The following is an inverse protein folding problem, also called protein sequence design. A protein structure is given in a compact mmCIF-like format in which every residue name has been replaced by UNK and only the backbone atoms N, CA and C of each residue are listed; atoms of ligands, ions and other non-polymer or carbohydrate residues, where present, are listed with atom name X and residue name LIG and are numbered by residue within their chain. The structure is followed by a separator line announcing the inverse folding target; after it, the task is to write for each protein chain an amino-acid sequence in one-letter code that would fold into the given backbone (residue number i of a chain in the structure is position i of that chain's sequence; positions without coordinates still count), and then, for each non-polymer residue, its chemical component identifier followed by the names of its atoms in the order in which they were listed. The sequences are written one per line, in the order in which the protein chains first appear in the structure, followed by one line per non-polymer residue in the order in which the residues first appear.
data_IF_476978608233
#
_entry.id   IF_476978608233
#
_cell.length_a   1.000
_cell.length_b   1.000
_cell.length_c   1.000
_cell.angle_alpha   90.00
_cell.angle_beta   90.00
_cell.angle_gamma   90.00
#
_symmetry.space_group_name_H-M   'P 1'
#
loop_
_entity.id
_entity.type
_entity.pdbx_description
1 polymer ?
#
# COMPACT_ATOMS: atom_id res chain seq x y z
N UNK A 1 -3.51 9.28 -19.75
CA UNK A 1 -2.37 9.53 -19.09
C UNK A 1 -2.26 9.41 -17.73
N UNK A 2 -0.73 8.92 -17.22
CA UNK A 2 -0.86 8.78 -15.62
C UNK A 2 -0.38 10.73 -15.25
N UNK A 3 -1.02 10.59 -13.87
CA UNK A 3 -0.53 11.88 -13.38
C UNK A 3 -0.21 12.37 -12.56
N UNK A 4 0.76 12.73 -11.68
CA UNK A 4 0.84 12.80 -10.24
C UNK A 4 1.24 14.02 -9.56
N UNK A 5 1.14 14.23 -8.38
CA UNK A 5 1.47 14.66 -7.28
C UNK A 5 2.05 14.83 -6.11
N UNK A 6 3.26 15.59 -5.87
CA UNK A 6 3.83 15.21 -4.64
C UNK A 6 3.47 16.32 -3.98
N UNK A 7 3.21 16.68 -2.50
CA UNK A 7 2.49 17.16 -1.47
C UNK A 7 3.69 17.22 -0.27
N UNK A 8 4.33 17.91 0.03
CA UNK A 8 4.85 18.29 1.88
C UNK A 8 4.44 19.44 1.88
N UNK A 9 4.76 19.27 3.58
CA UNK A 9 4.65 20.42 4.82
C UNK A 9 5.74 21.50 4.84
N UNK A 10 6.00 22.31 4.84
CA UNK A 10 6.76 23.36 5.30
C UNK A 10 7.03 22.84 7.00
N UNK A 11 8.07 22.99 7.52
CA UNK A 11 7.93 22.63 9.18
C UNK A 11 7.73 24.04 9.63
N UNK A 12 6.22 23.82 9.81
CA UNK A 12 5.12 25.05 10.52
C UNK A 12 4.15 24.45 11.08
N UNK A 13 4.07 24.29 12.25
CA UNK A 13 2.96 23.82 12.87
C UNK A 13 3.24 23.19 14.21
N UNK A 14 2.64 23.74 15.47
CA UNK A 14 2.63 23.18 17.00
C UNK A 14 1.47 22.28 16.96
N UNK A 15 0.93 21.47 16.33
CA UNK A 15 -0.03 20.33 15.98
C UNK A 15 0.42 19.09 15.95
N UNK A 16 -0.50 18.37 17.32
CA UNK A 16 0.55 17.14 17.47
C UNK A 16 0.50 15.92 16.25
N UNK A 17 -0.27 16.33 15.55
CA UNK A 17 -0.27 15.08 13.99
C UNK A 17 -0.07 15.66 12.96
N UNK A 18 1.04 15.12 11.92
CA UNK A 18 1.70 15.79 10.77
C UNK A 18 0.85 15.53 9.69
N UNK A 19 0.46 16.88 9.24
CA UNK A 19 -0.26 17.30 7.97
C UNK A 19 0.20 16.28 7.28
N UNK A 20 1.22 16.15 6.40
CA UNK A 20 1.52 15.06 5.42
C UNK A 20 0.40 13.48 5.48
N UNK A 21 0.57 13.29 6.82
CA UNK A 21 0.32 11.65 7.38
C UNK A 21 -1.90 11.70 7.07
N UNK A 22 -1.98 13.23 7.79
CA UNK A 22 -3.29 13.52 8.03
C UNK A 22 -3.87 12.99 5.74
N UNK A 23 -3.18 14.23 5.35
CA UNK A 23 -3.82 14.12 4.19
C UNK A 23 -3.42 12.65 3.19
N UNK A 24 -2.40 12.08 3.64
CA UNK A 24 -2.34 10.48 3.09
C UNK A 24 -3.94 9.60 3.76
N UNK A 25 -4.38 10.11 5.27
CA UNK A 25 -5.59 9.22 5.40
C UNK A 25 -6.91 9.72 4.46
N UNK A 26 -7.01 11.06 4.43
CA UNK A 26 -8.17 11.37 3.43
C UNK A 26 -7.92 10.77 2.40
N UNK A 27 -6.43 10.81 1.64
CA UNK A 27 -6.38 9.96 0.34
C UNK A 27 -7.09 8.40 0.43
N UNK A 28 -6.72 7.53 1.73
CA UNK A 28 -7.26 6.20 1.60
C UNK A 28 -8.29 6.14 1.72
N UNK A 29 -9.14 6.82 2.71
CA UNK A 29 -10.31 6.89 2.48
C UNK A 29 -11.04 7.39 1.50
N UNK A 30 -10.76 7.99 0.38
CA UNK A 30 -11.49 8.39 -1.11
C UNK A 30 -10.59 7.55 -1.64
N UNK A 31 -10.43 6.13 -1.60
CA UNK A 31 -9.65 5.42 -2.53
C UNK A 31 -8.84 6.01 -3.41
N UNK A 32 -7.70 6.89 -3.41
CA UNK A 32 -6.73 7.08 -4.23
C UNK A 32 -5.63 6.78 -4.20
N UNK A 33 -4.81 6.55 -5.10
CA UNK A 33 -3.50 5.58 -5.23
C UNK A 33 -2.60 6.77 -4.66
N UNK A 34 -2.29 6.53 -3.45
CA UNK A 34 -0.92 7.24 -2.92
C UNK A 34 -0.41 6.83 -2.39
N UNK A 35 1.18 7.46 -2.25
CA UNK A 35 1.88 6.17 -1.02
C UNK A 35 2.72 8.04 -0.58
N UNK A 36 3.43 7.39 1.16
CA UNK A 36 4.05 8.63 1.31
C UNK A 36 5.63 8.13 1.66
N UNK A 37 6.56 8.90 1.70
CA UNK A 37 7.87 8.43 2.06
C UNK A 37 8.80 9.95 3.05
N UNK A 38 9.70 9.42 4.05
CA UNK A 38 10.41 10.48 3.99
C UNK A 38 11.53 10.48 2.86
N UNK A 39 11.65 11.97 2.38
CA UNK A 39 12.41 12.61 1.55
C UNK A 39 14.33 12.31 1.76
N UNK A 40 14.86 11.21 0.98
CA UNK A 40 16.16 11.10 0.90
C UNK A 40 16.87 12.11 1.07
N UNK A 41 17.77 12.08 2.48
CA UNK A 41 18.96 13.16 2.23
C UNK A 41 19.44 13.70 0.78
N UNK A 42 19.77 15.12 0.20
CA UNK A 42 20.07 15.34 -0.77
C UNK A 42 21.40 14.99 -0.45
N UNK A 43 22.07 14.68 -1.56
CA UNK A 43 23.64 14.09 -1.12
C UNK A 43 24.64 15.48 -1.74
N UNK A 44 24.50 16.04 -0.64
CA UNK A 44 25.72 17.39 -0.20
C UNK A 44 26.62 16.52 0.01
N UNK A 45 27.67 17.08 -1.12
CA UNK A 45 29.37 16.24 -1.99
C UNK A 45 30.26 15.90 -0.81
N UNK A 46 29.85 15.51 0.50
CA UNK A 46 30.28 15.02 1.58
C UNK A 46 30.21 13.67 2.49
N UNK A 47 28.47 13.57 1.95
CA UNK A 47 27.84 12.50 3.14
C UNK A 47 27.28 11.64 2.34
N UNK A 48 27.94 11.68 0.78
CA UNK A 48 27.21 10.60 -0.05
C UNK A 48 27.85 9.26 0.49
N UNK A 49 28.88 8.37 1.88
CA UNK A 49 29.04 7.25 2.13
C UNK A 49 28.06 7.19 3.63
N UNK A 50 26.81 7.87 3.92
CA UNK A 50 26.31 7.96 4.78
C UNK A 50 25.11 6.91 4.36
N UNK A 51 24.45 5.89 5.92
CA UNK A 51 23.32 5.32 5.10
C UNK A 51 22.44 5.72 4.40
N UNK A 52 21.69 4.71 3.86
CA UNK A 52 20.43 5.06 2.89
C UNK A 52 19.01 4.90 2.95
N UNK A 53 19.51 4.82 4.57
CA UNK A 53 17.88 5.15 5.38
C UNK A 53 18.03 6.51 5.49
N UNK A 54 16.34 7.22 5.30
CA UNK A 54 16.17 8.07 5.58
C UNK A 54 15.90 8.49 6.93
N UNK A 55 16.48 9.38 7.75
CA UNK A 55 16.48 9.90 9.07
C UNK A 55 15.30 10.31 9.67
N UNK A 56 14.41 9.86 10.95
CA UNK A 56 13.10 9.92 11.76
C UNK A 56 12.79 11.38 11.68
N UNK A 57 13.60 12.14 11.54
CA UNK A 57 13.21 13.57 11.34
C UNK A 57 13.24 13.99 10.15
N UNK A 58 13.39 13.22 8.76
CA UNK A 58 13.57 13.63 7.48
C UNK A 58 12.22 14.28 7.40
N UNK A 59 11.99 14.72 6.30
CA UNK A 59 10.62 16.10 5.86
C UNK A 59 9.41 14.58 4.99
N UNK A 60 8.64 14.63 5.56
CA UNK A 60 7.56 13.89 4.61
C UNK A 60 7.12 14.08 3.66
N UNK A 61 6.79 13.28 2.49
CA UNK A 61 6.40 13.81 1.18
C UNK A 61 5.11 12.84 0.99
N UNK A 62 4.11 13.48 0.48
CA UNK A 62 3.48 12.36 -0.12
C UNK A 62 2.48 12.28 -1.49
N UNK A 63 2.92 11.27 -2.08
CA UNK A 63 2.83 11.03 -3.62
C UNK A 63 1.37 10.68 -3.78
N UNK A 64 0.75 11.61 -4.74
CA UNK A 64 -0.77 11.15 -5.18
C UNK A 64 -0.39 10.82 -6.80
N UNK A 65 -1.46 9.67 -7.12
CA UNK A 65 -1.79 9.28 -8.89
C UNK A 65 -3.25 9.35 -9.05
N UNK A 66 -2.68 9.65 -10.39
CA UNK A 66 -4.96 9.43 -10.99
C UNK A 66 -4.46 9.54 -12.48
N UNK A 67 -5.40 9.18 -12.80
CA UNK A 67 -5.50 8.56 -14.73
C UNK A 67 -6.26 9.45 -15.50
N UNK A 68 -7.63 10.57 -14.20
CA UNK A 68 -8.72 10.72 -15.15
C UNK A 68 -7.86 12.11 -15.63
N UNK A 69 -8.42 13.01 -16.45
CA UNK A 69 -8.07 14.05 -16.88
C UNK A 69 -7.95 15.32 -15.91
N UNK A 70 -9.39 15.36 -15.29
CA UNK A 70 -9.51 16.28 -14.20
C UNK A 70 -8.53 16.12 -12.78
N UNK A 71 -7.70 17.11 -11.87
CA UNK A 71 -7.50 16.68 -10.81
C UNK A 71 -7.96 16.31 -9.51
N UNK A 72 -7.98 15.12 -8.45
CA UNK A 72 -8.87 14.93 -7.44
C UNK A 72 -8.67 16.13 -6.79
N UNK A 73 -10.35 16.43 -6.34
CA UNK A 73 -10.78 17.40 -6.00
C UNK A 73 -9.88 17.73 -4.27
N UNK A 74 -9.62 16.44 -3.72
CA UNK A 74 -8.75 16.31 -2.32
C UNK A 74 -7.36 17.41 -2.83
N UNK A 75 -6.71 17.34 -3.82
CA UNK A 75 -5.46 18.15 -4.05
C UNK A 75 -5.62 19.55 -4.32
N UNK A 76 -6.80 19.99 -4.31
CA UNK A 76 -7.18 21.27 -3.97
C UNK A 76 -7.63 21.79 -3.04
N UNK A 77 -7.88 20.64 -1.93
CA UNK A 77 -8.04 21.02 -0.45
C UNK A 77 -7.04 21.29 0.20
N UNK A 78 -6.13 20.36 0.14
CA UNK A 78 -4.84 20.29 0.27
C UNK A 78 -4.19 21.43 0.05
N UNK A 79 -4.30 22.25 -0.97
CA UNK A 79 -2.97 23.50 -1.05
C UNK A 79 -4.17 24.57 -0.30
N UNK A 80 -5.27 24.21 -0.20
CA UNK A 80 -6.19 25.19 0.47
C UNK A 80 -5.52 25.38 2.69
N UNK A 81 -5.32 24.07 2.45
CA UNK A 81 -4.39 23.59 3.68
C UNK A 81 -3.34 23.79 4.00
N UNK A 82 -2.94 24.63 3.32
CA UNK A 82 -1.37 25.24 3.22
C UNK A 82 -0.21 23.87 2.94
N UNK A 83 -0.40 22.90 2.36
CA UNK A 83 0.19 21.79 1.68
C UNK A 83 1.08 22.48 0.53
N UNK A 84 2.45 22.13 0.53
CA UNK A 84 3.06 22.61 -0.98
C UNK A 84 2.90 21.43 -2.11
N UNK A 85 2.49 21.96 -3.16
CA UNK A 85 1.61 20.84 -4.19
C UNK A 85 2.45 21.26 -5.54
N UNK A 86 3.01 20.09 -5.93
CA UNK A 86 3.93 19.96 -7.22
C UNK A 86 3.04 18.91 -8.21
N UNK A 87 2.34 19.29 -9.36
CA UNK A 87 2.25 18.38 -9.94
C UNK A 87 2.47 18.42 -11.15
N UNK A 88 3.09 17.10 -11.37
CA UNK A 88 4.20 16.41 -12.46
C UNK A 88 2.93 15.56 -13.13
N UNK A 89 2.62 16.05 -14.60
CA UNK A 89 2.31 16.25 -16.08
C UNK A 89 3.50 15.67 -17.06
N UNK A 90 3.48 14.67 -17.80
CA UNK A 90 3.81 14.25 -18.67
C UNK A 90 3.28 14.94 -20.06
N UNK A 91 4.39 15.88 -20.25
CA UNK A 91 3.55 16.84 -21.32
C UNK A 91 3.15 15.68 -23.02
N UNK A 92 2.15 16.55 -23.22
CA UNK A 92 1.52 16.04 -24.09
C UNK A 92 1.81 16.50 -25.95
N UNK A 93 3.05 17.18 -25.65
CA UNK A 93 3.50 17.98 -27.20
C UNK A 93 4.40 16.50 -27.84
N UNK A 94 3.57 16.51 -29.20
CA UNK A 94 3.86 14.91 -30.13
C UNK A 94 4.87 15.05 -30.28
N UNK A 95 5.68 16.00 -30.57
CA UNK A 95 7.30 16.49 -31.09
C UNK A 95 8.19 16.41 -29.28
N UNK A 96 8.03 16.57 -28.07
CA UNK A 96 8.26 16.83 -27.01
C UNK A 96 9.36 15.14 -27.04
N UNK A 97 10.48 15.02 -26.53
CA UNK A 97 10.83 13.46 -26.33
C UNK A 97 9.69 13.20 -25.01
N UNK A 98 8.67 12.03 -24.82
CA UNK A 98 8.28 11.73 -23.91
C UNK A 98 9.09 11.80 -22.87
N UNK A 99 8.76 12.25 -21.86
CA UNK A 99 8.65 12.62 -20.55
C UNK A 99 8.27 11.56 -19.53
N UNK A 100 9.49 10.58 -19.73
CA UNK A 100 9.19 8.89 -19.18
C UNK A 100 8.91 9.49 -17.49
N UNK A 101 8.48 8.96 -16.89
CA UNK A 101 8.32 9.51 -15.10
C UNK A 101 9.77 8.74 -14.80
N UNK A 102 10.41 9.60 -14.05
CA UNK A 102 11.60 8.83 -13.40
C UNK A 102 11.72 7.58 -12.18
N UNK A 103 12.55 6.59 -12.82
CA UNK A 103 12.50 5.30 -12.12
C UNK A 103 12.17 5.61 -10.55
N UNK A 104 12.20 6.55 -9.96
CA UNK A 104 11.71 6.86 -8.37
C UNK A 104 10.30 6.95 -8.08
N UNK A 105 10.00 7.99 -9.41
CA UNK A 105 8.34 8.25 -9.58
C UNK A 105 7.84 6.88 -9.90
N UNK A 106 8.05 5.81 -10.71
CA UNK A 106 7.97 4.97 -10.85
C UNK A 106 7.70 3.80 -9.78
N UNK A 107 8.73 4.11 -8.88
CA UNK A 107 8.89 2.99 -7.92
C UNK A 107 7.81 3.71 -7.09
N UNK A 108 7.36 4.39 -6.52
CA UNK A 108 6.43 5.27 -5.32
C UNK A 108 4.95 5.25 -6.08
N UNK A 109 4.59 4.98 -7.32
CA UNK A 109 3.76 4.73 -8.21
C UNK A 109 3.33 3.22 -7.90
N UNK A 110 4.25 2.13 -7.81
CA UNK A 110 4.24 1.05 -7.67
C UNK A 110 3.74 0.86 -6.39
N UNK A 111 4.38 1.49 -5.51
CA UNK A 111 4.08 1.46 -4.07
C UNK A 111 2.58 1.51 -3.77
N UNK A 112 1.92 2.50 -4.28
CA UNK A 112 0.82 3.40 -4.04
C UNK A 112 -0.39 2.13 -4.74
N UNK A 113 0.23 1.65 -5.94
CA UNK A 113 -0.58 0.57 -6.30
C UNK A 113 -1.03 -0.53 -5.30
N UNK A 114 0.32 -1.12 -4.71
CA UNK A 114 0.82 -2.25 -4.15
C UNK A 114 -0.11 -1.73 -3.00
N UNK A 115 -0.30 -0.96 -2.04
CA UNK A 115 -1.19 -0.19 -1.25
C UNK A 115 -2.32 -0.81 -1.22
N UNK A 116 -3.10 0.24 -2.06
CA UNK A 116 -4.69 -0.20 -3.00
C UNK A 116 -5.08 -1.50 -3.27
N UNK A 117 -4.04 -2.61 -3.31
CA UNK A 117 -4.80 -3.73 -3.56
C UNK A 117 -4.59 -4.54 -2.42
N UNK A 118 -3.84 -4.58 -1.73
CA UNK A 118 -3.82 -4.86 -0.61
C UNK A 118 -4.72 -4.57 0.50
N UNK A 119 -5.14 -3.31 0.39
CA UNK A 119 -6.50 -2.73 1.40
C UNK A 119 -7.65 -3.15 0.39
N UNK A 120 -7.53 -3.67 -0.18
CA UNK A 120 -9.09 -4.27 -1.18
C UNK A 120 -9.40 -5.42 -0.85
N UNK A 121 -7.78 -6.40 -1.01
CA UNK A 121 -7.73 -7.59 -0.55
C UNK A 121 -8.31 -8.08 0.63
N UNK A 122 -7.51 -6.82 1.78
CA UNK A 122 -8.16 -6.97 2.95
C UNK A 122 -9.52 -6.50 2.99
N UNK A 123 -10.21 -5.83 2.71
CA UNK A 123 -11.50 -5.35 2.77
C UNK A 123 -12.26 -6.62 2.33
N UNK A 124 -11.87 -7.26 1.03
CA UNK A 124 -13.14 -8.79 1.01
C UNK A 124 -12.41 -9.92 1.91
N UNK A 125 -11.90 -10.07 3.01
CA UNK A 125 -11.44 -10.25 4.12
C UNK A 125 -10.10 -11.47 3.69
N UNK A 126 -9.31 -11.05 3.02
CA UNK A 126 -8.28 -11.94 2.75
C UNK A 126 -7.27 -11.23 4.10
N UNK A 127 -6.16 -12.07 4.76
CA UNK A 127 -5.01 -11.92 5.17
C UNK A 127 -3.95 -12.06 4.98
N UNK A 128 -2.83 -11.27 5.36
CA UNK A 128 -1.55 -10.95 5.03
C UNK A 128 -0.76 -11.71 6.03
N UNK A 129 0.07 -12.95 5.41
CA UNK A 129 0.93 -13.94 6.50
C UNK A 129 2.23 -13.74 5.91
N UNK A 130 3.13 -13.06 6.07
CA UNK A 130 3.98 -12.87 5.87
C UNK A 130 3.81 -11.71 4.60
N UNK A 131 4.42 -12.54 3.03
CA UNK A 131 4.53 -11.90 1.83
C UNK A 131 3.34 -12.72 1.00
N UNK A 132 2.74 -13.60 1.52
CA UNK A 132 1.64 -13.93 0.93
C UNK A 132 0.08 -13.16 1.13
N UNK A 133 -1.13 -13.87 0.69
CA UNK A 133 -2.01 -12.64 0.62
C UNK A 133 -2.72 -14.11 0.47
N UNK A 134 -4.33 -14.85 1.50
CA UNK A 134 -4.39 -15.52 1.26
C UNK A 134 -6.35 -15.54 2.47
N UNK A 135 -6.96 -16.12 1.86
CA UNK A 135 -8.16 -15.84 2.72
C UNK A 135 -8.88 -17.40 3.46
N UNK A 136 -8.98 -17.12 5.04
CA UNK A 136 -8.47 -17.96 5.65
C UNK A 136 -10.14 -18.48 5.46
N UNK A 137 -9.77 -19.85 5.85
CA UNK A 137 -11.17 -21.04 5.71
C UNK A 137 -11.46 -20.71 7.11
N UNK A 138 -12.93 -20.37 6.84
CA UNK A 138 -14.22 -20.09 7.50
C UNK A 138 -14.78 -21.74 7.95
N UNK A 139 -14.51 -22.20 9.37
CA UNK A 139 -14.95 -23.58 10.25
C UNK A 139 -16.70 -23.12 9.69
N UNK A 140 -17.27 -23.66 9.06
CA UNK A 140 -18.70 -24.13 8.49
C UNK A 140 -19.26 -25.12 9.79
N UNK A 141 -20.38 -25.23 10.28
CA UNK A 141 -20.68 -26.23 10.93
C UNK A 141 -20.63 -27.53 10.51
N UNK A 142 -20.83 -27.89 9.16
CA UNK A 142 -19.95 -28.84 8.41
C UNK A 142 -18.79 -29.43 8.58
N UNK A 143 -17.88 -28.41 8.91
CA UNK A 143 -16.40 -29.12 9.11
C UNK A 143 -15.87 -29.65 10.49
N UNK A 144 -17.01 -28.79 11.57
CA UNK A 144 -16.62 -29.51 13.08
C UNK A 144 -17.50 -30.89 12.82
N UNK A 145 -18.05 -31.28 12.33
CA UNK A 145 -18.06 -32.88 12.76
C UNK A 145 -17.37 -34.07 12.61
N UNK A 146 -16.86 -33.72 11.34
CA UNK A 146 -15.29 -34.41 10.81
C UNK A 146 -14.33 -33.66 10.46
N UNK A 147 -13.18 -33.71 11.34
CA UNK A 147 -11.56 -33.53 11.13
C UNK A 147 -10.99 -33.73 9.47
N UNK A 148 -11.68 -34.91 9.10
CA UNK A 148 -10.92 -35.20 7.95
C UNK A 148 -11.59 -34.35 7.04
N UNK A 149 -12.96 -33.48 7.00
CA UNK A 149 -13.00 -32.55 5.68
C UNK A 149 -12.86 -31.30 5.72
N UNK A 150 -12.27 -31.13 6.51
CA UNK A 150 -11.38 -29.38 6.14
C UNK A 150 -9.78 -29.54 5.44
N UNK A 151 -10.07 -28.87 4.45
CA UNK A 151 -8.53 -28.77 3.56
C UNK A 151 -7.59 -28.64 4.25
N UNK A 152 -6.56 -29.06 3.77
CA UNK A 152 -5.51 -29.38 4.21
C UNK A 152 -4.27 -28.34 3.58
N UNK A 153 -4.88 -27.48 2.75
CA UNK A 153 -3.97 -26.97 1.83
C UNK A 153 -4.91 -25.64 1.50
N UNK A 154 -4.79 -23.95 1.46
CA UNK A 154 -5.32 -23.29 0.32
C UNK A 154 -4.23 -22.55 -0.24
N UNK A 155 -4.74 -21.93 -1.37
CA UNK A 155 -4.00 -21.08 -2.11
C UNK A 155 -4.24 -19.52 -1.48
N UNK A 156 -2.81 -19.61 -1.47
CA UNK A 156 -2.06 -18.37 -1.50
C UNK A 156 -1.50 -17.15 -2.57
N UNK A 157 -1.22 -16.13 -2.70
CA UNK A 157 -1.44 -15.07 -3.50
C UNK A 157 0.02 -14.33 -2.89
N UNK A 158 1.15 -14.18 -3.99
CA UNK A 158 1.95 -12.95 -3.70
C UNK A 158 1.90 -12.16 -4.77
N UNK A 159 2.39 -10.69 -4.81
CA UNK A 159 2.57 -9.82 -5.83
C UNK A 159 4.36 -9.71 -6.29
N UNK A 160 4.46 -9.91 -7.10
CA UNK A 160 6.04 -9.01 -7.63
C UNK A 160 5.67 -8.42 -8.43
N UNK A 161 6.39 -7.24 -7.83
CA UNK A 161 6.74 -6.08 -9.39
C UNK A 161 8.12 -5.65 -9.77
N UNK A 162 7.98 -6.02 -10.82
CA UNK A 162 9.75 -5.24 -11.18
C UNK A 162 9.46 -4.61 -12.77
N UNK A 163 10.69 -3.51 -12.61
CA UNK A 163 11.03 -2.88 -14.09
C UNK A 163 11.71 -3.83 -14.54
N UNK A 164 11.37 -3.60 -16.14
CA UNK A 164 11.58 -4.20 -17.10
C UNK A 164 12.44 -3.07 -18.10
N UNK A 165 13.62 -2.41 -18.58
CA UNK A 165 14.57 -2.07 -19.62
C UNK A 165 14.01 -0.34 -18.66
N UNK A 166 13.74 0.32 -19.86
CA UNK A 166 13.90 1.66 -19.55
C UNK A 166 12.29 2.25 -19.59
N UNK A 167 11.18 1.87 -19.33
CA UNK A 167 9.96 1.87 -19.31
C UNK A 167 8.85 1.10 -18.96
N UNK A 168 9.23 -0.29 -19.13
CA UNK A 168 8.00 -1.55 -18.82
C UNK A 168 7.88 -1.66 -17.80
N UNK A 169 6.56 -2.18 -16.50
CA UNK A 169 6.74 -2.40 -15.40
C UNK A 169 6.03 -3.96 -15.81
N UNK A 170 6.27 -4.29 -15.11
CA UNK A 170 6.02 -6.11 -14.58
C UNK A 170 5.55 -6.15 -13.51
N UNK A 171 4.23 -6.50 -13.77
CA UNK A 171 3.34 -7.43 -12.25
C UNK A 171 3.22 -9.14 -12.73
N UNK A 172 3.80 -9.57 -11.41
CA UNK A 172 4.04 -11.10 -11.98
C UNK A 172 3.40 -11.32 -10.35
N UNK A 173 1.86 -12.54 -10.65
CA UNK A 173 1.27 -12.94 -9.56
C UNK A 173 1.65 -14.42 -9.43
N UNK A 174 2.33 -14.71 -8.15
CA UNK A 174 2.38 -16.16 -7.64
C UNK A 174 1.40 -16.54 -7.09
N UNK A 175 0.54 -18.01 -7.42
CA UNK A 175 0.24 -18.91 -6.77
C UNK A 175 0.54 -19.74 -6.23
N UNK A 176 0.57 -19.68 -4.79
CA UNK A 176 1.30 -21.32 -4.50
C UNK A 176 0.47 -22.06 -3.16
N UNK A 177 0.35 -23.12 -3.04
CA UNK A 177 -0.32 -23.88 -1.90
C UNK A 177 -0.02 -23.73 -0.69
N UNK A 178 -0.18 -23.17 0.27
CA UNK A 178 -0.07 -22.77 1.68
C UNK A 178 -0.59 -23.77 2.50
N UNK A 179 -0.09 -24.00 3.68
CA UNK A 179 -0.65 -25.05 4.98
C UNK A 179 -2.25 -24.15 4.84
N UNK A 180 -3.16 -25.13 5.22
CA UNK A 180 -4.38 -24.14 5.69
C UNK A 180 -4.77 -23.49 6.79
N UNK A 181 -5.32 -21.89 6.69
CA UNK A 181 -5.43 -20.88 7.97
C UNK A 181 -6.57 -20.92 8.39
N UNK A 182 -7.16 -21.31 9.23
CA UNK A 182 -8.66 -21.36 9.80
C UNK A 182 -9.01 -19.87 10.53
N UNK A 183 -10.17 -19.44 10.20
CA UNK A 183 -10.60 -18.58 10.94
C UNK A 183 -11.10 -18.90 13.02
N UNK A 184 -10.17 -18.29 13.75
CA UNK A 184 -11.17 -19.15 15.10
C UNK A 184 -12.24 -17.96 15.16
N UNK A 185 -13.41 -18.72 16.10
CA UNK A 185 -14.06 -17.51 16.42
C UNK A 185 -14.59 -18.06 17.70
N UNK A 186 -15.60 -17.48 18.49
CA UNK A 186 -15.87 -17.50 19.97
C UNK A 186 -16.94 -19.05 20.03
N UNK A 187 -17.06 -20.04 19.01
CA UNK A 187 -17.54 -21.32 19.33
C UNK A 187 -17.06 -22.27 19.43
N UNK A 188 -15.51 -22.06 19.21
CA UNK A 188 -14.46 -23.12 19.13
C UNK A 188 -13.81 -22.89 20.69
N UNK A 189 -13.90 -21.73 20.92
CA UNK A 189 -13.93 -21.52 22.82
C UNK A 189 -14.59 -22.25 23.54
N UNK A 190 -15.78 -22.54 23.15
CA UNK A 190 -16.83 -22.81 24.17
C UNK A 190 -16.60 -24.68 24.41
N UNK A 191 -16.27 -24.89 23.15
CA UNK A 191 -16.17 -27.00 22.68
C UNK A 191 -15.15 -27.08 23.80
N UNK A 192 -13.86 -26.00 23.57
CA UNK A 192 -12.61 -26.58 24.94
C UNK A 192 -12.87 -26.47 25.86
N UNK A 193 -13.98 -25.10 26.64
CA UNK A 193 -14.52 -25.28 28.35
C UNK A 193 -15.50 -26.63 28.16
N UNK A 194 -16.16 -27.15 27.21
CA UNK A 194 -17.18 -28.31 27.60
C UNK A 194 -16.17 -29.38 28.07
N UNK A 195 -15.16 -29.90 26.80
CA UNK A 195 -14.11 -30.69 27.02
C UNK A 195 -13.34 -30.68 28.18
N UNK A 196 -13.27 -29.88 28.54
CA UNK A 196 -11.95 -30.01 29.97
C UNK A 196 -12.66 -29.81 30.94
N UNK A 197 -14.08 -30.12 31.82
CA UNK A 197 -14.72 -30.53 32.79
C UNK A 197 -14.46 -32.28 32.82
N UNK A 198 -14.20 -32.20 34.28
CA UNK A 198 -13.94 -33.57 34.81
C UNK A 198 -15.32 -34.20 35.24
N UNK A 199 -15.16 -35.78 34.94
CA UNK A 199 -16.80 -36.32 35.30
C UNK A 199 -16.08 -36.46 36.97
#
# INVERSE_FOLDING_TARGET
MLKSSTLCADIVGTDNADPVLRAYIDCLEANLLCTWRRRPPVASTLAAFGNPIPRPDAQKELWIFWYTSEEPKLVEDFKLRGLNVVTHSEATDADAPRVEFEYETRTLFFKSLNSAIERRLLSEGFVRFGRWLCRPLELSSLYAEDKHTIPKFMNAIRFHYFLHRDSLVCASIVVQRQPAILRLSQCHFKEATQSAQPV
#
